data_IF_560647351517
#
_entry.id   IF_560647351517
#
_cell.length_a   1.000
_cell.length_b   1.000
_cell.length_c   1.000
_cell.angle_alpha   90.00
_cell.angle_beta   90.00
_cell.angle_gamma   90.00
#
_symmetry.space_group_name_H-M   'P 1'
#
loop_
_entity.id
_entity.type
_entity.pdbx_description
1 polymer ?
#
# COMPACT_ATOMS: atom_id res chain seq x y z
N UNK A 1 -55.15 -17.65 7.67
CA UNK A 1 -54.17 -18.76 8.76
C UNK A 1 -53.26 -17.97 9.76
N UNK A 2 -53.97 -17.56 10.97
CA UNK A 2 -53.85 -18.71 12.06
C UNK A 2 -52.81 -17.74 13.06
N UNK A 3 -52.55 -17.57 13.90
CA UNK A 3 -53.13 -17.39 15.54
C UNK A 3 -51.86 -17.82 16.21
N UNK A 4 -51.86 -17.22 17.03
CA UNK A 4 -51.69 -17.87 18.43
C UNK A 4 -51.00 -16.87 19.66
N UNK A 5 -52.13 -16.86 20.37
CA UNK A 5 -51.94 -16.43 21.95
C UNK A 5 -51.95 -17.97 22.72
N UNK A 6 -50.83 -17.88 23.90
CA UNK A 6 -51.62 -17.89 24.93
C UNK A 6 -50.75 -17.40 25.89
N UNK A 7 -51.47 -16.46 27.07
CA UNK A 7 -51.78 -16.74 28.23
C UNK A 7 -51.56 -16.78 29.37
N UNK A 8 -52.06 -16.96 31.04
CA UNK A 8 -51.86 -17.13 32.12
C UNK A 8 -51.06 -16.48 32.99
N UNK A 9 -51.58 -16.08 34.36
CA UNK A 9 -52.15 -16.56 34.83
C UNK A 9 -52.58 -15.05 35.79
N UNK A 10 -53.83 -15.17 36.21
CA UNK A 10 -54.28 -14.35 37.26
C UNK A 10 -53.97 -14.93 39.53
N UNK A 11 -53.59 -13.83 39.83
CA UNK A 11 -53.64 -13.55 40.96
C UNK A 11 -54.06 -12.28 41.66
N UNK A 12 -55.46 -12.57 41.71
CA UNK A 12 -56.42 -11.86 42.72
C UNK A 12 -55.59 -11.66 44.46
N UNK A 13 -55.63 -10.47 44.93
CA UNK A 13 -55.55 -10.25 46.37
C UNK A 13 -56.96 -9.94 47.07
N UNK A 14 -57.50 -11.05 47.78
CA UNK A 14 -58.98 -10.87 48.50
C UNK A 14 -58.49 -9.65 49.07
N UNK A 15 -59.97 -8.50 49.36
CA UNK A 15 -60.05 -7.87 50.13
C UNK A 15 -60.73 -8.18 51.50
N UNK A 16 -60.05 -8.59 52.37
CA UNK A 16 -60.81 -9.22 53.89
C UNK A 16 -61.24 -7.99 54.47
N UNK A 17 -62.79 -7.76 53.67
CA UNK A 17 -63.82 -6.80 54.47
C UNK A 17 -63.86 -7.43 55.69
N UNK A 18 -63.55 -7.01 56.88
CA UNK A 18 -63.81 -7.44 58.12
C UNK A 18 -64.55 -7.01 59.17
N UNK A 19 -66.03 -7.13 58.37
CA UNK A 19 -66.95 -6.26 59.06
C UNK A 19 -67.40 -7.07 60.24
N UNK A 20 -67.69 -6.03 61.48
CA UNK A 20 -67.89 -6.52 62.80
C UNK A 20 -69.23 -7.10 62.34
N UNK A 21 -69.47 -8.05 63.05
CA UNK A 21 -70.77 -9.05 63.35
C UNK A 21 -71.77 -7.65 64.23
N UNK A 22 -72.82 -7.22 63.75
CA UNK A 22 -74.34 -6.87 64.32
C UNK A 22 -74.86 -7.74 65.17
N UNK A 23 -74.46 -7.48 66.51
CA UNK A 23 -75.33 -7.98 67.41
C UNK A 23 -76.49 -7.50 67.29
N UNK A 24 -77.20 -9.13 66.43
CA UNK A 24 -78.96 -9.08 66.97
C UNK A 24 -79.25 -8.65 67.51
N UNK A 25 -80.30 -7.70 67.69
CA UNK A 25 -80.95 -7.71 69.42
C UNK A 25 -82.01 -8.40 69.68
N UNK A 26 -82.32 -9.32 70.50
CA UNK A 26 -82.86 -10.44 71.36
C UNK A 26 -84.37 -10.12 70.84
N UNK A 27 -85.07 -11.00 70.07
CA UNK A 27 -86.65 -10.63 69.52
C UNK A 27 -87.19 -11.10 71.43
N UNK A 28 -87.59 -10.68 71.59
CA UNK A 28 -88.80 -10.74 72.91
C UNK A 28 -89.70 -11.45 72.15
N UNK A 29 -90.02 -12.60 72.67
CA UNK A 29 -91.11 -13.89 72.81
C UNK A 29 -92.63 -13.65 71.97
N UNK A 30 -92.86 -13.88 70.45
CA UNK A 30 -93.87 -13.07 70.10
C UNK A 30 -95.01 -14.15 70.50
N UNK A 31 -96.01 -13.55 70.97
CA UNK A 31 -97.39 -14.26 72.09
C UNK A 31 -98.01 -15.22 70.64
N UNK A 32 -97.87 -16.56 71.31
CA UNK A 32 -98.39 -17.45 70.16
C UNK A 32 -99.56 -18.05 70.32
N UNK A 33 -100.80 -17.76 71.23
CA UNK A 33 -101.94 -17.64 71.62
C UNK A 33 -102.90 -16.55 71.54
N UNK A 34 -104.01 -16.44 71.03
CA UNK A 34 -104.95 -15.39 71.17
C UNK A 34 -105.43 -14.69 72.95
N UNK A 35 -105.31 -15.35 73.30
CA UNK A 35 -104.89 -15.17 74.91
C UNK A 35 -103.59 -14.20 74.93
N UNK A 36 -102.40 -14.91 75.01
CA UNK A 36 -101.44 -14.06 74.50
C UNK A 36 -101.11 -12.83 74.36
N UNK A 37 -101.37 -12.75 73.00
CA UNK A 37 -101.56 -11.86 72.42
C UNK A 37 -102.37 -10.34 72.67
N UNK A 38 -103.20 -10.69 73.52
CA UNK A 38 -104.24 -9.53 74.29
C UNK A 38 -103.64 -9.48 75.87
N UNK A 39 -103.03 -10.29 76.56
CA UNK A 39 -102.71 -10.41 78.04
C UNK A 39 -101.16 -8.85 77.58
N UNK A 40 -100.23 -9.80 76.69
CA UNK A 40 -99.11 -8.78 76.13
C UNK A 40 -99.57 -7.39 75.80
N UNK A 41 -100.71 -7.09 75.00
CA UNK A 41 -101.13 -5.99 74.68
C UNK A 41 -101.61 -5.11 75.43
N UNK A 42 -102.10 -5.67 76.49
CA UNK A 42 -102.62 -4.93 77.57
C UNK A 42 -101.42 -4.32 78.54
N UNK A 43 -100.44 -5.52 78.65
CA UNK A 43 -99.50 -5.27 79.63
C UNK A 43 -98.40 -4.31 78.72
N UNK A 44 -98.54 -4.79 78.02
CA UNK A 44 -97.74 -3.19 76.98
C UNK A 44 -98.24 -2.05 76.93
N UNK A 45 -99.96 -2.09 76.95
CA UNK A 45 -100.39 -0.55 76.79
C UNK A 45 -100.11 -0.04 78.19
N UNK A 46 -99.98 -0.74 79.21
CA UNK A 46 -100.20 -0.77 80.99
C UNK A 46 -98.88 -0.38 81.22
N UNK A 47 -97.33 -0.64 80.33
CA UNK A 47 -95.90 -0.35 80.53
C UNK A 47 -95.54 1.36 80.00
N UNK A 48 -96.39 1.64 78.97
CA UNK A 48 -96.92 2.91 78.02
C UNK A 48 -98.06 3.57 78.90
N UNK A 49 -98.61 3.62 79.93
CA UNK A 49 -99.19 4.42 80.75
C UNK A 49 -100.77 4.51 80.09
N UNK A 50 -100.98 4.05 78.90
CA UNK A 50 -102.28 3.81 78.16
C UNK A 50 -103.79 3.47 78.68
N UNK A 51 -104.41 4.06 78.21
CA UNK A 51 -105.99 3.36 78.94
C UNK A 51 -106.08 2.08 78.45
N UNK A 52 -106.41 0.73 79.00
CA UNK A 52 -106.52 -0.33 78.72
C UNK A 52 -108.19 -1.02 78.74
N UNK A 53 -108.71 -0.37 77.36
CA UNK A 53 -110.13 -0.30 76.83
C UNK A 53 -109.90 -1.41 75.71
N UNK A 54 -111.40 -2.07 75.65
CA UNK A 54 -111.89 -3.26 74.76
C UNK A 54 -110.99 -3.18 73.42
N UNK A 55 -111.44 -1.42 73.13
CA UNK A 55 -110.97 -1.05 71.81
C UNK A 55 -109.66 -1.48 71.54
N UNK A 56 -108.85 -0.55 72.65
CA UNK A 56 -107.38 -0.67 72.51
C UNK A 56 -106.16 -2.10 72.30
N UNK A 57 -106.90 -2.70 73.37
CA UNK A 57 -106.31 -4.05 72.76
C UNK A 57 -106.84 -4.79 71.86
N UNK A 58 -108.01 -4.62 71.15
CA UNK A 58 -108.58 -5.42 70.12
C UNK A 58 -107.35 -4.93 69.20
N UNK A 59 -107.49 -3.77 68.81
CA UNK A 59 -106.47 -2.95 68.17
C UNK A 59 -105.55 -3.01 68.30
N UNK A 60 -104.39 -3.33 69.49
CA UNK A 60 -102.82 -3.67 69.21
C UNK A 60 -102.78 -4.93 69.14
N UNK A 61 -103.90 -6.12 69.77
CA UNK A 61 -103.57 -7.44 69.70
C UNK A 61 -103.90 -7.94 68.17
N UNK A 62 -104.67 -7.67 67.58
CA UNK A 62 -105.49 -7.68 66.08
C UNK A 62 -106.58 -8.98 66.64
N UNK A 63 -107.28 -8.34 67.00
CA UNK A 63 -108.15 -10.54 67.34
C UNK A 63 -109.64 -9.49 67.35
N UNK A 64 -110.89 -10.39 67.60
CA UNK A 64 -112.42 -10.20 67.58
C UNK A 64 -112.65 -9.49 68.89
N UNK A 65 -113.53 -8.77 68.95
CA UNK A 65 -114.00 -7.93 69.98
C UNK A 65 -114.49 -8.89 70.81
N UNK A 66 -115.26 -9.91 70.28
CA UNK A 66 -116.09 -10.91 71.81
C UNK A 66 -114.27 -11.30 72.21
N UNK A 67 -113.33 -12.12 71.36
CA UNK A 67 -111.93 -12.61 71.33
C UNK A 67 -111.29 -11.13 73.19
N UNK A 68 -111.55 -10.29 72.67
CA UNK A 68 -110.66 -9.06 73.29
C UNK A 68 -111.53 -8.98 74.40
N UNK A 69 -113.08 -8.67 74.39
CA UNK A 69 -113.61 -8.87 75.85
C UNK A 69 -113.42 -9.59 76.89
N UNK A 70 -113.85 -10.86 76.32
CA UNK A 70 -113.33 -12.56 77.25
C UNK A 70 -111.61 -12.52 77.91
N UNK A 71 -110.86 -12.31 77.10
CA UNK A 71 -109.59 -12.52 77.69
C UNK A 71 -109.02 -10.99 78.12
N UNK A 72 -109.95 -9.50 78.24
CA UNK A 72 -109.49 -8.68 78.97
C UNK A 72 -110.17 -8.65 80.58
N UNK A 73 -111.20 -9.50 80.11
CA UNK A 73 -112.21 -9.80 81.17
C UNK A 73 -111.04 -10.58 82.03
N UNK A 74 -109.70 -11.74 81.71
CA UNK A 74 -109.42 -12.85 82.20
C UNK A 74 -107.99 -12.11 82.38
N UNK A 75 -107.73 -11.50 81.74
CA UNK A 75 -106.57 -9.88 82.57
C UNK A 75 -106.36 -9.32 83.17
N UNK A 76 -107.88 -8.48 83.41
CA UNK A 76 -107.78 -8.07 84.55
C UNK A 76 -108.74 -8.80 85.74
N UNK A 77 -109.03 -9.78 85.58
CA UNK A 77 -109.05 -10.85 87.02
C UNK A 77 -107.39 -11.68 87.26
N UNK A 78 -106.55 -11.75 86.24
CA UNK A 78 -105.10 -12.19 86.65
C UNK A 78 -104.69 -10.71 87.44
N UNK A 79 -104.83 -9.58 87.06
CA UNK A 79 -104.15 -8.53 87.74
C UNK A 79 -104.89 -8.25 88.86
N UNK A 80 -106.10 -8.44 89.25
CA UNK A 80 -106.61 -8.47 90.14
C UNK A 80 -105.94 -9.76 91.55
N UNK A 81 -106.59 -10.57 90.77
CA UNK A 81 -105.59 -11.75 91.08
C UNK A 81 -104.03 -11.34 91.84
N UNK A 82 -103.12 -11.02 91.15
CA UNK A 82 -101.99 -10.92 91.17
C UNK A 82 -101.60 -9.71 92.33
N UNK A 83 -102.63 -8.39 91.74
CA UNK A 83 -102.65 -7.68 92.68
C UNK A 83 -103.22 -8.07 94.41
N UNK A 84 -104.17 -8.96 94.66
CA UNK A 84 -104.44 -9.32 95.59
C UNK A 84 -103.31 -10.11 96.24
N UNK A 85 -102.49 -11.36 95.66
CA UNK A 85 -101.83 -11.84 95.90
C UNK A 85 -100.48 -11.04 96.10
N UNK A 86 -99.83 -9.97 95.55
CA UNK A 86 -98.92 -8.88 96.08
C UNK A 86 -99.47 -8.39 97.15
N UNK A 87 -100.92 -7.91 97.02
CA UNK A 87 -101.46 -7.17 98.60
C UNK A 87 -101.40 -8.20 99.49
N UNK A 88 -101.65 -9.74 100.00
CA UNK A 88 -101.37 -10.49 100.35
C UNK A 88 -100.19 -10.56 101.05
N UNK A 89 -98.81 -10.73 100.54
CA UNK A 89 -97.46 -11.17 100.94
C UNK A 89 -97.59 -9.67 101.67
N UNK A 90 -96.74 -9.57 102.97
CA UNK A 90 -96.20 -9.04 103.79
C UNK A 90 -95.71 -7.98 103.35
N UNK A 91 -95.52 -6.78 103.92
CA UNK A 91 -94.52 -5.65 103.79
C UNK A 91 -93.14 -6.44 103.39
N UNK A 92 -92.16 -6.43 103.38
CA UNK A 92 -91.09 -7.02 103.69
C UNK A 92 -90.42 -6.45 104.80
N UNK A 93 -90.34 -6.52 106.38
CA UNK A 93 -90.09 -5.93 107.30
C UNK A 93 -88.70 -4.90 106.65
N UNK A 94 -88.90 -3.66 106.68
CA UNK A 94 -87.74 -2.47 106.69
C UNK A 94 -86.30 -3.14 106.54
N UNK A 95 -85.99 -3.72 107.87
CA UNK A 95 -84.78 -4.52 108.08
C UNK A 95 -84.18 -5.64 106.89
N UNK A 96 -85.40 -5.84 106.04
CA UNK A 96 -84.75 -7.23 105.10
C UNK A 96 -84.86 -6.30 103.79
N UNK A 97 -85.77 -4.77 103.66
CA UNK A 97 -85.21 -4.39 102.75
C UNK A 97 -83.86 -3.34 102.32
N UNK A 98 -83.52 -2.43 103.41
CA UNK A 98 -82.16 -2.07 104.12
C UNK A 98 -80.93 -3.27 103.47
N UNK A 99 -81.19 -4.30 104.13
CA UNK A 99 -80.57 -5.79 103.99
C UNK A 99 -80.46 -5.84 102.56
N UNK A 100 -81.40 -6.02 101.51
CA UNK A 100 -81.48 -6.27 100.16
C UNK A 100 -80.84 -5.27 99.62
N UNK A 101 -81.03 -3.66 99.70
CA UNK A 101 -80.61 -2.82 99.24
C UNK A 101 -79.00 -2.55 99.11
N UNK A 102 -78.52 -2.94 100.95
CA UNK A 102 -77.21 -2.64 101.17
C UNK A 102 -76.42 -4.06 100.49
N UNK A 103 -76.99 -4.78 100.07
CA UNK A 103 -76.35 -6.48 99.65
C UNK A 103 -76.27 -6.06 98.27
N UNK A 104 -77.25 -5.52 97.24
CA UNK A 104 -77.78 -5.13 95.86
C UNK A 104 -76.21 -4.14 95.62
N UNK A 105 -76.32 -2.72 96.61
CA UNK A 105 -75.65 -2.01 95.97
C UNK A 105 -74.00 -2.23 96.37
N UNK A 106 -73.92 -3.45 97.66
CA UNK A 106 -72.50 -3.83 97.71
C UNK A 106 -72.26 -4.74 96.25
N UNK A 107 -72.85 -5.66 96.09
CA UNK A 107 -72.47 -6.07 94.44
C UNK A 107 -72.43 -5.65 93.47
N UNK A 108 -73.42 -4.20 93.30
CA UNK A 108 -72.87 -3.43 92.00
C UNK A 108 -72.00 -3.11 92.30
N UNK A 109 -71.67 -2.52 93.24
CA UNK A 109 -70.23 -2.07 93.71
C UNK A 109 -68.76 -2.40 93.57
N UNK A 110 -68.89 -3.82 93.86
CA UNK A 110 -67.98 -5.08 93.64
C UNK A 110 -67.47 -5.10 92.08
N UNK A 111 -69.44 -5.20 91.66
CA UNK A 111 -69.16 -5.67 89.62
C UNK A 111 -68.63 -4.36 89.21
N UNK A 112 -68.78 -3.26 89.57
CA UNK A 112 -68.23 -2.27 88.90
C UNK A 112 -66.84 -1.67 89.42
N UNK A 113 -66.75 -2.09 89.98
CA UNK A 113 -64.83 -1.89 90.61
C UNK A 113 -64.50 -3.13 90.31
N UNK A 114 -64.26 -4.28 89.85
CA UNK A 114 -64.14 -5.26 89.08
C UNK A 114 -64.03 -5.22 87.96
N UNK A 115 -65.00 -4.67 87.07
CA UNK A 115 -64.80 -4.04 85.50
C UNK A 115 -64.30 -2.96 85.50
N UNK A 116 -64.04 -2.09 86.38
CA UNK A 116 -62.90 -0.87 86.04
C UNK A 116 -61.72 -1.29 86.57
N UNK A 117 -61.46 -2.38 87.39
CA UNK A 117 -60.26 -2.96 86.85
C UNK A 117 -59.92 -3.79 85.94
N UNK A 118 -60.42 -4.78 85.09
CA UNK A 118 -60.47 -5.21 84.33
C UNK A 118 -60.04 -4.16 82.97
N UNK A 119 -60.83 -3.18 82.80
CA UNK A 119 -60.76 -2.11 82.34
C UNK A 119 -59.56 -1.57 81.84
N UNK A 120 -59.35 -1.31 82.90
CA UNK A 120 -57.47 -0.95 83.20
C UNK A 120 -56.34 -1.70 83.08
N UNK A 121 -56.83 -3.10 83.32
CA UNK A 121 -55.59 -3.85 82.88
C UNK A 121 -55.37 -4.14 81.53
N UNK A 122 -57.28 -4.30 80.90
CA UNK A 122 -57.08 -4.23 78.95
C UNK A 122 -56.44 -3.06 78.86
N UNK A 123 -56.88 -1.87 79.15
CA UNK A 123 -55.86 -0.55 78.22
C UNK A 123 -54.90 -0.78 78.79
N UNK A 124 -53.90 -0.68 79.52
CA UNK A 124 -52.38 -1.20 80.05
C UNK A 124 -51.71 -2.09 79.23
N UNK A 125 -52.53 -3.29 78.84
CA UNK A 125 -52.31 -4.22 77.67
C UNK A 125 -52.12 -3.43 76.38
N UNK A 126 -53.32 -2.66 76.08
CA UNK A 126 -53.04 -2.63 74.52
C UNK A 126 -51.89 -1.13 74.39
N UNK A 127 -52.10 -0.49 75.56
CA UNK A 127 -51.41 0.72 75.76
C UNK A 127 -49.65 0.17 75.77
N UNK A 128 -49.01 -1.08 76.54
CA UNK A 128 -47.78 -1.52 76.06
C UNK A 128 -47.68 -1.95 74.84
N UNK A 129 -48.97 -2.75 74.11
CA UNK A 129 -48.43 -3.12 72.56
C UNK A 129 -48.19 -1.81 71.67
N UNK A 130 -49.08 -0.76 71.85
CA UNK A 130 -49.34 -0.04 71.22
C UNK A 130 -48.06 0.16 71.25
N UNK A 131 -46.65 1.02 72.32
CA UNK A 131 -45.72 1.36 72.14
C UNK A 131 -44.28 0.65 71.82
N UNK A 132 -44.60 -1.18 71.99
CA UNK A 132 -44.00 -1.71 70.86
C UNK A 132 -44.39 -2.20 70.14
N UNK A 133 -45.22 -1.85 69.25
CA UNK A 133 -45.47 -1.68 67.96
C UNK A 133 -44.84 -0.14 67.14
N UNK A 134 -45.10 0.67 68.08
CA UNK A 134 -44.43 2.10 67.68
C UNK A 134 -42.58 2.34 67.77
N UNK A 135 -41.99 0.95 69.00
CA UNK A 135 -40.73 1.21 68.73
C UNK A 135 -40.12 0.26 67.77
N UNK A 136 -40.80 -0.60 67.25
CA UNK A 136 -40.98 -1.49 66.30
C UNK A 136 -40.56 -1.02 64.27
N UNK A 137 -41.94 0.04 64.46
CA UNK A 137 -42.11 0.69 63.63
C UNK A 137 -41.03 1.37 63.22
N UNK A 138 -40.73 2.34 63.82
CA UNK A 138 -39.46 3.12 64.02
C UNK A 138 -38.04 2.04 64.18
N UNK A 139 -37.64 1.45 64.56
CA UNK A 139 -36.83 0.12 63.92
C UNK A 139 -37.12 -0.07 62.60
N UNK A 140 -38.35 -0.46 61.94
CA UNK A 140 -38.27 -0.73 60.20
C UNK A 140 -37.65 0.92 59.77
N UNK A 141 -38.44 1.59 59.88
CA UNK A 141 -38.18 3.38 59.59
C UNK A 141 -36.53 3.18 58.99
N UNK A 142 -36.24 3.38 60.00
CA UNK A 142 -34.48 3.39 60.15
C UNK A 142 -34.17 2.51 59.19
N UNK A 143 -34.22 1.07 59.50
CA UNK A 143 -34.10 0.27 58.53
C UNK A 143 -33.95 0.68 57.23
N UNK A 144 -34.94 0.83 56.90
CA UNK A 144 -35.06 1.26 55.59
C UNK A 144 -34.66 2.60 54.96
N UNK A 145 -33.88 3.20 55.83
CA UNK A 145 -33.77 4.66 55.34
C UNK A 145 -31.99 3.94 55.24
N UNK A 146 -31.61 3.46 56.20
CA UNK A 146 -30.18 2.86 55.98
C UNK A 146 -29.77 2.27 54.36
N UNK A 147 -31.01 1.13 54.36
CA UNK A 147 -30.93 0.44 53.36
C UNK A 147 -31.19 1.24 51.72
N UNK A 148 -31.77 2.29 51.99
CA UNK A 148 -31.94 3.18 51.26
C UNK A 148 -30.73 3.88 50.66
N UNK A 149 -30.28 4.58 51.68
CA UNK A 149 -28.95 4.78 51.80
C UNK A 149 -27.91 4.27 51.15
N UNK A 150 -27.56 2.93 51.49
CA UNK A 150 -26.77 1.96 50.82
C UNK A 150 -27.14 1.92 49.34
N UNK A 151 -28.49 1.88 49.00
CA UNK A 151 -29.15 1.46 47.75
C UNK A 151 -28.40 2.76 46.88
N UNK A 152 -28.34 3.68 46.83
CA UNK A 152 -28.21 4.89 46.58
C UNK A 152 -26.78 5.14 46.04
N UNK A 153 -25.77 4.79 47.47
CA UNK A 153 -24.14 4.52 46.99
C UNK A 153 -23.97 3.72 46.64
N UNK A 154 -24.18 2.33 46.31
CA UNK A 154 -24.08 1.38 45.37
C UNK A 154 -24.32 1.85 43.74
N UNK A 155 -25.58 2.52 43.84
CA UNK A 155 -26.29 3.04 42.51
C UNK A 155 -24.84 3.87 42.44
N UNK A 156 -24.55 5.39 42.73
CA UNK A 156 -23.39 6.18 42.47
C UNK A 156 -22.00 5.36 42.28
N UNK A 157 -21.91 4.69 42.69
CA UNK A 157 -20.16 3.59 42.58
C UNK A 157 -20.47 2.69 41.51
N UNK A 158 -21.98 2.40 40.98
CA UNK A 158 -22.04 1.69 39.83
C UNK A 158 -21.92 2.34 38.42
N UNK A 159 -22.20 3.69 38.35
CA UNK A 159 -22.35 4.79 37.73
C UNK A 159 -21.16 5.44 36.96
N UNK A 160 -20.22 5.52 38.57
CA UNK A 160 -18.86 6.28 38.13
C UNK A 160 -18.10 4.68 37.27
N UNK A 161 -18.21 3.76 38.15
CA UNK A 161 -17.29 2.53 37.59
C UNK A 161 -17.79 1.64 35.31
N UNK A 162 -19.14 2.77 35.27
CA UNK A 162 -19.75 2.61 33.70
C UNK A 162 -18.82 3.88 33.35
N UNK A 163 -18.54 4.54 34.02
CA UNK A 163 -18.03 6.20 33.28
C UNK A 163 -16.64 5.46 32.99
N UNK A 164 -15.74 4.85 33.85
CA UNK A 164 -14.33 4.77 33.91
C UNK A 164 -14.49 3.32 32.49
N UNK A 165 -15.07 2.35 32.63
CA UNK A 165 -15.06 1.73 31.60
C UNK A 165 -15.84 1.94 30.23
N UNK A 166 -16.22 3.49 30.15
CA UNK A 166 -16.50 3.82 28.51
C UNK A 166 -15.43 4.67 29.10
N UNK A 167 -14.62 5.59 29.22
CA UNK A 167 -13.21 5.84 29.21
C UNK A 167 -11.84 4.88 28.59
N UNK A 168 -11.95 3.72 29.46
CA UNK A 168 -10.96 2.68 29.48
C UNK A 168 -10.92 2.01 27.75
N UNK A 169 -12.61 1.69 27.14
CA UNK A 169 -12.81 1.55 25.98
C UNK A 169 -12.51 2.28 25.03
N UNK A 170 -12.79 3.78 24.87
CA UNK A 170 -12.39 5.03 24.22
C UNK A 170 -10.93 4.75 24.13
N UNK A 171 -10.18 5.06 25.23
CA UNK A 171 -8.37 4.69 25.01
C UNK A 171 -8.00 3.62 24.09
N UNK A 172 -8.93 2.64 24.55
CA UNK A 172 -8.45 1.20 24.22
C UNK A 172 -8.78 1.75 21.96
N UNK A 173 -9.38 1.75 21.73
CA UNK A 173 -10.12 1.68 20.57
C UNK A 173 -9.31 3.46 19.78
N UNK A 174 -8.60 4.13 20.59
CA UNK A 174 -7.74 5.42 20.17
C UNK A 174 -6.65 5.01 19.88
N UNK A 175 -5.83 3.91 21.20
CA UNK A 175 -4.47 3.24 20.73
C UNK A 175 -4.46 1.94 19.42
N UNK A 176 -5.65 1.32 18.85
CA UNK A 176 -5.73 0.57 17.96
C UNK A 176 -6.02 1.44 17.39
N UNK A 177 -6.72 2.46 16.88
CA UNK A 177 -6.86 2.78 15.68
C UNK A 177 -5.05 3.80 15.21
N UNK A 178 -4.27 4.05 16.25
CA UNK A 178 -3.17 4.81 16.33
C UNK A 178 -2.03 3.52 15.86
N UNK A 179 -2.55 2.31 16.47
CA UNK A 179 -1.70 1.03 16.04
C UNK A 179 -2.13 0.45 14.55
N UNK A 180 -2.83 0.90 14.09
CA UNK A 180 -3.07 0.75 12.65
C UNK A 180 -2.23 1.55 11.32
N UNK A 181 -2.87 3.02 11.94
CA UNK A 181 -2.19 4.10 11.33
C UNK A 181 -0.49 4.15 11.98
N UNK A 182 -0.03 3.44 12.49
CA UNK A 182 1.69 3.06 12.35
C UNK A 182 1.97 1.71 11.48
N UNK A 183 1.35 1.01 11.82
CA UNK A 183 1.45 -0.02 10.86
C UNK A 183 1.35 0.29 9.03
N UNK A 184 0.32 1.09 8.89
CA UNK A 184 0.16 1.60 7.52
C UNK A 184 1.40 2.40 6.84
N UNK A 185 1.70 3.28 7.93
CA UNK A 185 2.68 3.97 7.74
C UNK A 185 4.22 3.62 7.51
N UNK A 186 4.32 2.36 8.12
CA UNK A 186 5.67 1.38 7.94
C UNK A 186 5.71 0.41 6.78
N UNK A 187 4.77 0.22 6.49
CA UNK A 187 4.50 -0.57 5.24
C UNK A 187 4.76 0.28 4.12
N UNK A 188 4.40 1.90 3.99
CA UNK A 188 4.38 2.70 3.39
C UNK A 188 5.77 3.19 2.69
N UNK A 189 6.65 3.48 4.27
CA UNK A 189 7.92 3.65 4.65
C UNK A 189 8.73 2.39 3.51
N UNK A 190 8.33 0.93 3.99
CA UNK A 190 9.03 -0.01 4.16
C UNK A 190 9.69 -0.17 2.03
N UNK A 191 8.03 0.47 1.67
CA UNK A 191 7.89 -0.35 0.03
C UNK A 191 8.74 1.30 -0.53
N UNK A 192 8.58 2.40 -0.40
CA UNK A 192 9.15 3.44 -0.26
C UNK A 192 10.99 2.64 0.09
N UNK A 193 11.48 2.55 0.72
CA UNK A 193 13.04 1.88 0.83
C UNK A 193 13.13 1.28 -0.27
N UNK A 194 12.22 0.17 -0.52
CA UNK A 194 12.19 -1.41 -1.33
C UNK A 194 12.67 -0.34 -2.86
N UNK A 195 11.84 0.57 -3.35
CA UNK A 195 11.81 1.77 -4.29
C UNK A 195 13.26 2.48 -4.93
N UNK A 196 13.36 3.25 -3.51
CA UNK A 196 14.73 3.71 -3.78
C UNK A 196 16.48 2.88 -3.69
N UNK A 197 16.21 1.95 -3.44
CA UNK A 197 17.13 0.41 -3.27
C UNK A 197 17.01 -0.10 -4.74
N UNK A 198 15.98 0.20 -5.61
CA UNK A 198 16.12 -1.10 -6.81
C UNK A 198 16.07 0.60 -7.92
N UNK A 199 15.77 1.80 -7.32
CA UNK A 199 16.66 2.89 -8.22
C UNK A 199 17.71 2.96 -7.78
N UNK A 200 18.22 2.95 -6.74
CA UNK A 200 20.11 3.08 -6.31
C UNK A 200 20.59 2.38 -6.95
N UNK A 201 20.22 0.84 -7.02
CA UNK A 201 20.77 -0.24 -8.17
C UNK A 201 20.56 -0.08 -9.69
N UNK A 202 19.31 0.25 -10.08
CA UNK A 202 19.55 0.78 -11.78
C UNK A 202 20.19 1.66 -11.87
N UNK A 203 20.89 2.79 -11.00
CA UNK A 203 21.67 3.86 -11.57
C UNK A 203 23.22 3.20 -11.09
N UNK A 204 23.93 2.41 -10.43
CA UNK A 204 24.59 1.73 -10.40
C UNK A 204 25.12 1.21 -11.50
N UNK A 205 23.95 0.08 -11.68
CA UNK A 205 24.33 -0.66 -13.59
C UNK A 205 24.72 0.64 -14.33
N UNK A 206 23.44 1.67 -15.01
CA UNK A 206 23.64 2.23 -15.95
C UNK A 206 25.28 3.13 -15.39
N UNK A 207 26.02 3.41 -14.20
CA UNK A 207 26.87 4.17 -13.84
C UNK A 207 28.02 2.65 -14.35
N UNK A 208 28.24 1.30 -14.07
CA UNK A 208 29.00 0.54 -14.66
C UNK A 208 28.86 0.64 -15.84
N UNK A 209 27.88 0.55 -17.21
CA UNK A 209 27.50 0.61 -18.30
C UNK A 209 28.68 1.91 -18.86
N UNK A 210 28.21 2.99 -18.48
CA UNK A 210 29.18 4.35 -19.18
C UNK A 210 30.36 4.39 -18.92
N UNK A 211 31.12 3.66 -17.53
CA UNK A 211 31.81 3.72 -17.54
C UNK A 211 32.85 2.25 -18.66
N UNK A 212 32.21 1.61 -19.01
CA UNK A 212 32.47 0.38 -20.06
C UNK A 212 32.39 1.16 -20.90
N UNK A 213 31.47 1.75 -21.63
CA UNK A 213 31.81 2.21 -23.18
C UNK A 213 32.35 3.66 -23.23
N UNK A 214 32.56 3.88 -22.15
CA UNK A 214 33.97 5.50 -22.07
C UNK A 214 35.41 4.65 -21.89
N UNK A 215 35.67 3.49 -21.23
CA UNK A 215 37.05 2.98 -21.48
C UNK A 215 36.67 2.53 -22.89
N UNK A 216 36.06 1.66 -23.62
CA UNK A 216 35.76 0.81 -24.93
C UNK A 216 36.34 2.11 -25.88
N UNK A 217 35.67 2.96 -25.72
CA UNK A 217 36.06 4.77 -26.63
C UNK A 217 37.46 4.85 -26.71
N UNK A 218 37.95 5.65 -25.24
CA UNK A 218 39.07 6.06 -25.15
C UNK A 218 40.39 4.82 -25.79
N UNK A 219 40.10 3.58 -25.50
CA UNK A 219 40.87 2.42 -26.13
C UNK A 219 40.92 2.42 -27.55
N UNK A 220 39.33 3.18 -28.41
CA UNK A 220 39.11 2.84 -29.68
C UNK A 220 39.78 4.08 -30.46
N UNK A 221 40.07 5.25 -29.39
CA UNK A 221 40.90 6.58 -29.94
C UNK A 221 42.01 6.08 -29.83
N UNK A 222 42.62 5.19 -28.77
CA UNK A 222 44.47 5.13 -28.73
C UNK A 222 44.54 4.19 -29.82
N UNK A 223 43.74 3.32 -30.26
CA UNK A 223 44.06 2.41 -31.47
C UNK A 223 43.99 3.36 -32.67
N UNK A 224 43.15 3.90 -32.94
CA UNK A 224 42.85 5.23 -34.31
C UNK A 224 44.54 6.25 -34.13
N UNK A 225 44.76 6.19 -32.79
CA UNK A 225 46.16 7.28 -32.82
C UNK A 225 47.13 6.51 -33.27
N UNK A 226 47.01 5.14 -33.04
CA UNK A 226 48.54 4.41 -33.47
C UNK A 226 48.27 3.96 -34.77
N UNK A 227 47.43 4.02 -35.34
CA UNK A 227 47.38 3.49 -36.51
C UNK A 227 47.52 5.19 -37.31
N UNK A 228 47.16 5.75 -36.85
CA UNK A 228 47.29 7.50 -38.15
C UNK A 228 48.63 7.77 -37.78
N UNK A 229 49.73 7.18 -36.63
CA UNK A 229 50.09 7.52 -36.44
C UNK A 229 51.64 6.42 -37.59
N UNK A 230 51.17 5.20 -37.75
CA UNK A 230 51.72 4.05 -38.55
C UNK A 230 51.28 4.69 -40.23
N UNK A 231 50.35 5.26 -40.45
CA UNK A 231 49.86 5.45 -41.78
C UNK A 231 50.80 6.97 -42.39
N UNK A 232 50.81 7.64 -41.08
CA UNK A 232 52.10 8.82 -41.34
C UNK A 232 53.34 8.09 -41.76
N UNK A 233 53.77 7.26 -40.91
CA UNK A 233 55.50 7.16 -41.22
C UNK A 233 55.44 6.03 -42.55
N UNK A 234 54.47 5.30 -43.26
CA UNK A 234 54.44 4.77 -44.01
C UNK A 234 54.34 5.65 -45.47
N UNK A 235 53.78 6.67 -45.43
CA UNK A 235 53.86 7.92 -45.96
C UNK A 235 54.76 8.75 -46.10
N UNK A 236 55.81 9.31 -45.07
CA UNK A 236 56.88 9.61 -44.97
C UNK A 236 58.08 8.57 -45.74
N UNK A 237 57.94 7.08 -45.26
CA UNK A 237 58.83 6.17 -46.46
C UNK A 237 58.77 6.64 -47.81
N UNK A 238 57.27 6.49 -48.20
CA UNK A 238 56.96 6.44 -49.93
C UNK A 238 57.60 7.51 -50.02
N UNK A 239 57.35 8.55 -49.32
CA UNK A 239 57.96 9.59 -49.94
C UNK A 239 60.05 10.04 -50.06
N UNK A 240 60.53 9.17 -49.16
CA UNK A 240 61.85 9.10 -48.95
C UNK A 240 61.91 8.06 -50.44
N UNK A 241 61.63 7.17 -50.52
CA UNK A 241 61.66 6.20 -51.68
C UNK A 241 61.13 6.71 -53.29
N UNK A 242 60.25 7.63 -52.98
CA UNK A 242 60.30 8.43 -54.58
C UNK A 242 61.00 9.81 -54.20
N UNK A 243 61.69 10.34 -53.37
CA UNK A 243 62.75 11.06 -53.73
C UNK A 243 64.21 10.23 -53.99
N UNK A 244 64.65 9.25 -53.47
CA UNK A 244 65.28 8.61 -54.00
C UNK A 244 65.47 7.80 -55.51
N UNK A 245 64.12 7.48 -55.77
CA UNK A 245 63.74 7.00 -57.44
C UNK A 245 63.83 8.26 -58.19
N UNK A 246 63.86 9.39 -57.96
CA UNK A 246 63.48 10.79 -58.91
C UNK A 246 65.20 10.90 -58.71
N UNK A 247 66.00 10.52 -57.82
CA UNK A 247 67.44 11.21 -57.82
C UNK A 247 67.95 10.28 -58.78
N UNK A 248 68.01 8.59 -58.87
CA UNK A 248 68.09 7.94 -59.55
C UNK A 248 68.06 7.99 -61.20
N UNK A 249 66.42 8.17 -61.35
CA UNK A 249 66.09 8.41 -62.47
C UNK A 249 67.12 9.81 -63.01
N UNK A 250 67.09 11.19 -62.26
CA UNK A 250 68.27 11.95 -63.00
C UNK A 250 69.63 11.71 -63.11
N UNK A 251 70.01 10.36 -62.03
CA UNK A 251 71.54 10.38 -62.11
C UNK A 251 71.54 9.31 -63.78
N UNK A 252 70.46 8.66 -64.10
CA UNK A 252 70.08 7.50 -65.33
C UNK A 252 70.17 8.20 -66.68
N UNK A 253 69.73 9.98 -66.77
CA UNK A 253 69.36 10.60 -67.74
C UNK A 253 70.40 11.77 -67.53
N UNK A 254 71.69 11.90 -66.59
CA UNK A 254 72.47 12.54 -66.85
C UNK A 254 73.51 11.23 -67.41
N UNK A 255 73.84 10.08 -67.22
CA UNK A 255 74.97 9.20 -67.64
C UNK A 255 73.91 8.94 -69.18
N UNK A 256 72.91 8.69 -69.52
CA UNK A 256 72.38 8.92 -70.94
C UNK A 256 72.81 10.16 -71.90
N UNK A 257 72.54 10.89 -71.25
CA UNK A 257 73.45 12.23 -71.87
C UNK A 257 74.60 12.17 -71.97
N UNK A 258 75.64 11.77 -71.36
CA UNK A 258 77.07 11.77 -71.53
C UNK A 258 77.44 10.51 -72.24
N UNK A 259 76.52 9.15 -71.95
CA UNK A 259 77.07 8.50 -73.42
C UNK A 259 76.41 8.82 -75.05
N UNK A 260 75.05 10.16 -74.75
CA UNK A 260 75.20 10.50 -76.19
C UNK A 260 75.89 11.27 -76.98
N UNK A 261 76.68 12.48 -75.72
CA UNK A 261 77.98 13.30 -75.95
C UNK A 261 79.12 12.11 -76.55
N UNK A 262 79.35 11.09 -75.37
CA UNK A 262 80.51 10.44 -75.56
C UNK A 262 80.51 9.38 -77.32
N UNK A 263 79.22 9.05 -77.91
CA UNK A 263 78.59 8.45 -79.02
C UNK A 263 78.96 9.39 -80.10
N UNK A 264 78.40 11.08 -80.20
CA UNK A 264 78.38 12.23 -80.85
C UNK A 264 80.00 12.31 -81.21
N UNK A 265 81.18 12.35 -80.25
CA UNK A 265 82.15 12.37 -80.14
C UNK A 265 83.12 11.21 -81.05
N UNK A 266 82.55 9.59 -80.46
CA UNK A 266 83.35 9.07 -81.16
C UNK A 266 82.90 8.99 -82.79
N UNK A 267 81.60 9.29 -83.23
CA UNK A 267 81.35 9.42 -84.58
C UNK A 267 82.32 10.56 -85.18
N UNK A 268 82.15 11.74 -84.45
CA UNK A 268 83.33 12.83 -85.62
C UNK A 268 84.34 12.46 -85.11
N UNK A 269 84.78 11.60 -84.29
CA UNK A 269 86.57 10.98 -84.30
C UNK A 269 86.16 9.85 -85.45
N UNK A 270 85.68 9.12 -85.68
CA UNK A 270 85.32 8.04 -87.18
C UNK A 270 85.25 8.98 -88.29
N UNK A 271 84.50 9.99 -88.32
CA UNK A 271 84.23 10.66 -89.57
C UNK A 271 85.42 11.29 -89.59
N UNK A 272 86.00 11.68 -89.22
CA UNK A 272 87.84 12.50 -88.64
C UNK A 272 88.41 11.04 -89.75
N UNK A 273 88.44 10.25 -88.93
CA UNK A 273 89.40 8.75 -89.50
C UNK A 273 89.08 8.19 -90.68
N UNK A 274 87.96 8.45 -91.02
CA UNK A 274 87.50 8.01 -92.70
C UNK A 274 88.15 9.16 -93.52
N UNK A 275 87.84 10.14 -93.31
CA UNK A 275 88.48 11.48 -94.56
C UNK A 275 89.83 11.44 -94.18
N UNK A 276 90.44 11.11 -93.12
CA UNK A 276 92.03 10.75 -93.12
C UNK A 276 92.15 9.44 -93.89
N UNK A 277 91.19 8.67 -93.69
CA UNK A 277 91.79 7.01 -95.09
C UNK A 277 91.70 7.42 -96.07
N UNK A 278 90.33 8.40 -96.93
CA UNK A 278 89.79 8.86 -97.92
C UNK A 278 91.01 9.31 -98.30
N UNK A 279 91.57 10.57 -97.57
CA UNK A 279 92.79 11.12 -97.81
C UNK A 279 94.24 10.43 -98.29
N UNK A 280 93.85 9.28 -97.22
CA UNK A 280 95.55 8.48 -97.41
C UNK A 280 95.23 7.80 -98.66
N UNK A 281 94.09 7.35 -99.23
CA UNK A 281 93.82 6.54 -100.24
C UNK A 281 94.14 7.47 -101.24
N UNK A 282 93.37 8.66 -101.58
CA UNK A 282 93.39 9.71 -102.65
C UNK A 282 95.32 9.90 -103.10
N UNK A 283 96.35 10.18 -101.99
CA UNK A 283 97.57 9.95 -101.80
C UNK A 283 98.60 8.97 -102.59
N UNK A 284 97.48 7.69 -101.92
CA UNK A 284 97.97 6.29 -102.51
C UNK A 284 98.00 6.09 -104.45
N UNK A 285 96.40 6.62 -104.43
CA UNK A 285 96.16 6.79 -105.86
C UNK A 285 97.11 7.47 -106.93
N UNK A 286 97.39 8.86 -106.08
CA UNK A 286 98.29 9.79 -106.91
C UNK A 286 99.86 9.28 -106.77
N UNK A 287 100.57 8.52 -105.88
CA UNK A 287 101.29 8.16 -105.99
C UNK A 287 101.49 7.09 -107.08
N UNK A 288 100.15 6.03 -106.74
CA UNK A 288 100.39 5.16 -108.02
C UNK A 288 100.38 5.63 -109.31
N UNK A 289 99.75 7.08 -109.85
CA UNK A 289 99.82 8.07 -111.03
C UNK A 289 101.25 8.20 -111.15
N UNK A 290 101.65 8.91 -110.21
CA UNK A 290 103.26 9.38 -110.34
C UNK A 290 104.06 8.46 -110.06
N UNK A 291 104.41 7.27 -110.09
CA UNK A 291 104.69 5.93 -110.03
C UNK A 291 104.41 5.42 -111.75
N UNK A 292 103.26 4.99 -112.20
CA UNK A 292 103.02 4.90 -113.68
C UNK A 292 103.50 5.81 -114.47
N UNK A 293 103.43 7.24 -114.24
CA UNK A 293 104.21 7.83 -115.16
C UNK A 293 104.98 8.27 -115.27
N UNK A 294 105.80 7.97 -114.12
CA UNK A 294 107.30 8.21 -113.75
C UNK A 294 107.63 6.49 -115.16
N UNK A 295 107.13 5.43 -114.66
CA UNK A 295 107.26 4.13 -115.79
C UNK A 295 107.01 4.74 -116.85
N UNK A 296 105.78 5.20 -117.23
CA UNK A 296 105.39 5.84 -118.67
C UNK A 296 106.57 6.62 -119.42
N UNK A 297 107.27 7.51 -118.48
CA UNK A 297 108.17 8.52 -118.84
C UNK A 297 110.13 7.70 -119.07
N UNK A 298 110.19 6.37 -117.95
CA UNK A 298 111.24 5.64 -118.03
C UNK A 298 110.98 5.19 -119.20
N UNK A 299 110.36 4.69 -119.58
CA UNK A 299 109.72 3.51 -120.82
C UNK A 299 109.71 4.59 -122.30
N UNK A 300 109.72 5.88 -122.10
CA UNK A 300 110.23 7.23 -122.94
C UNK A 300 111.57 7.17 -122.95
N UNK A 301 112.35 7.09 -121.86
CA UNK A 301 113.70 7.60 -122.31
C UNK A 301 114.19 6.53 -122.69
N UNK A 302 113.73 4.95 -122.21
CA UNK A 302 114.06 4.09 -122.88
C UNK A 302 114.11 3.89 -123.79
N UNK A 303 113.17 4.29 -124.94
CA UNK A 303 112.29 4.45 -126.58
C UNK A 303 113.46 5.57 -126.83
N UNK A 304 113.83 6.45 -126.33
CA UNK A 304 114.56 8.00 -126.89
C UNK A 304 116.33 7.19 -126.87
N UNK A 305 116.86 6.52 -125.63
CA UNK A 305 117.99 5.80 -125.50
C UNK A 305 117.99 4.81 -126.41
N UNK A 306 116.85 3.93 -127.05
CA UNK A 306 117.04 3.11 -127.99
C UNK A 306 117.29 3.57 -129.31
N UNK A 307 116.05 4.81 -129.56
CA UNK A 307 116.84 5.64 -130.58
C UNK A 307 117.58 6.46 -130.98
N UNK A 308 118.71 6.70 -129.91
CA UNK A 308 120.08 7.46 -129.82
C UNK A 308 121.07 6.57 -130.16
N UNK A 309 121.34 5.17 -129.61
CA UNK A 309 121.59 3.74 -130.09
C UNK A 309 121.64 2.89 -131.25
N UNK A 310 120.34 3.72 -131.99
CA UNK A 310 120.19 3.67 -133.52
C UNK A 310 120.77 4.12 -134.62
N UNK A 311 120.63 6.04 -133.85
CA UNK A 311 121.56 6.80 -134.48
C UNK A 311 123.11 6.62 -134.73
N UNK A 312 123.62 6.06 -133.24
CA UNK A 312 124.95 6.21 -133.31
C UNK A 312 125.19 4.96 -134.45
N UNK A 313 124.91 3.37 -134.46
CA UNK A 313 124.91 2.37 -135.16
C UNK A 313 125.01 2.96 -136.62
N UNK A 314 123.96 3.81 -137.14
CA UNK A 314 124.07 4.35 -138.71
C UNK A 314 125.22 4.93 -139.20
N UNK A 315 125.11 5.73 -137.76
CA UNK A 315 127.04 6.92 -137.86
C UNK A 315 127.83 6.02 -137.77
N UNK A 316 127.92 4.86 -137.35
CA UNK A 316 129.18 3.91 -137.46
C UNK A 316 129.09 3.41 -139.07
N UNK A 317 128.06 2.54 -139.44
CA UNK A 317 128.10 1.86 -140.41
C UNK A 317 127.94 3.04 -141.58
N UNK A 318 128.61 4.37 -142.17
CA UNK A 318 128.64 5.24 -142.68
C UNK A 318 130.25 5.20 -142.64
N UNK A 319 130.71 4.91 -141.32
CA UNK A 319 132.67 5.38 -141.50
C UNK A 319 133.12 4.08 -142.14
N UNK A 320 132.56 3.19 -142.17
CA UNK A 320 133.04 1.73 -142.33
C UNK A 320 133.22 1.57 -144.06
N UNK A 321 131.96 2.05 -144.42
CA UNK A 321 131.76 2.52 -146.23
C UNK A 321 132.97 3.40 -146.69
N UNK A 322 133.46 4.30 -146.40
CA UNK A 322 134.54 5.24 -146.39
C UNK A 322 135.71 4.93 -146.51
N UNK A 323 136.38 3.51 -145.52
CA UNK A 323 137.26 2.52 -145.79
C UNK A 323 137.52 2.02 -146.23
N UNK A 324 136.32 1.32 -146.96
CA UNK A 324 136.37 0.18 -148.31
C UNK A 324 136.79 0.96 -149.57
N UNK A 325 136.76 2.61 -150.09
CA UNK A 325 136.69 2.82 -151.21
C UNK A 325 138.34 3.74 -151.00
N UNK A 326 139.19 3.89 -149.93
CA UNK A 326 140.14 3.92 -150.38
C UNK A 326 141.20 3.22 -150.45
N UNK A 327 141.24 1.63 -149.64
CA UNK A 327 142.22 0.81 -149.92
C UNK A 327 142.42 0.26 -151.61
N UNK A 328 141.31 0.44 -152.28
CA UNK A 328 141.27 0.12 -153.77
C UNK A 328 141.95 1.00 -154.51
N UNK A 329 142.93 2.30 -154.32
CA UNK A 329 143.89 3.00 -155.21
C UNK A 329 145.44 2.45 -155.22
N UNK A 330 146.17 1.21 -154.51
CA UNK A 330 147.43 1.00 -154.29
C UNK A 330 148.00 -0.34 -154.65
N UNK A 331 147.37 -1.66 -155.57
CA UNK A 331 148.40 -2.60 -156.21
C UNK A 331 148.54 -2.97 -157.90
N UNK A 332 148.54 -1.46 -158.69
CA UNK A 332 148.95 -2.32 -160.21
C UNK A 332 149.72 -1.03 -161.03
N UNK A 333 150.79 -0.49 -159.97
CA UNK A 333 152.18 0.03 -160.66
C UNK A 333 153.63 -0.02 -159.54
N UNK A 334 153.65 -1.05 -160.24
CA UNK A 334 155.67 -0.76 -160.71
C UNK A 334 156.41 -2.41 -160.51
N UNK A 335 156.60 -2.96 -161.06
CA UNK A 335 158.29 -3.50 -161.80
C UNK A 335 157.78 -4.62 -162.69
N UNK A 336 158.93 -4.10 -163.39
CA UNK A 336 160.18 -4.05 -163.88
C UNK A 336 160.91 -4.96 -164.90
N UNK A 337 162.01 -4.51 -165.10
CA UNK A 337 162.51 -4.93 -166.68
C UNK A 337 163.59 -6.30 -166.82
N UNK A 338 163.32 -7.28 -167.86
CA UNK A 338 164.76 -6.96 -168.35
C UNK A 338 164.92 -8.41 -169.12
N UNK A 339 165.75 -8.15 -170.53
CA UNK A 339 165.91 -9.29 -171.24
C UNK A 339 164.40 -9.43 -172.34
#
# INVERSE_FOLDING_TARGET
MTTTTPDRSHHTPAEDDDRPAEETPEASPVPRTARERVFAAADALLADDEPVTVSTVREKAGCSNATATTHLRAWRAHQADAAADAARLPELPRSVELLVERGVSGLWGEAVRRARDEHAEEAATLQERAASAREDADRLARAADTATAERDAARADLDELRTEARRLRNLLDESALAREQAEAAARHAAGQAEELRAQAERAREETARVRDELAAAVAARAAEAEQRAEARAALAGVQETLAEARSALESVRAEHRRGEDERARLAAELSTTRSAGDRLEGEAARLRDELAAARSRAEEAARDGAEQAAARARAEGELAGLRTASAASEAVRTEGPAS
#
